data_IF_288296083947
#
_entry.id   IF_288296083947
#
_cell.length_a   1.000
_cell.length_b   1.000
_cell.length_c   1.000
_cell.angle_alpha   90.00
_cell.angle_beta   90.00
_cell.angle_gamma   90.00
#
_symmetry.space_group_name_H-M   'P 1'
#
loop_
_entity.id
_entity.type
_entity.pdbx_description
1 polymer ?
#
# COMPACT_ATOMS: atom_id res chain seq x y z
N UNK A 1 -1.94 -1.73 -12.23
CA UNK A 1 -3.21 -2.66 -12.38
C UNK A 1 -3.37 -3.62 -11.35
N UNK A 2 -2.63 -4.47 -11.72
CA UNK A 2 -2.64 -5.32 -10.44
C UNK A 2 -2.77 -4.92 -8.90
N UNK A 3 -1.90 -4.20 -8.38
CA UNK A 3 -1.57 -2.99 -7.46
C UNK A 3 -2.81 -3.04 -6.31
N UNK A 4 -4.13 -2.54 -7.65
CA UNK A 4 -5.28 -1.91 -7.00
C UNK A 4 -5.89 -3.36 -6.15
N UNK A 5 -6.37 -4.32 -7.18
CA UNK A 5 -6.86 -5.29 -6.41
C UNK A 5 -6.05 -6.20 -5.03
N UNK A 6 -4.85 -6.32 -5.48
CA UNK A 6 -3.78 -6.46 -4.22
C UNK A 6 -4.39 -5.26 -2.79
N UNK A 7 -4.50 -4.52 -2.79
CA UNK A 7 -4.25 -3.52 -2.09
C UNK A 7 -6.33 -3.66 -1.54
N UNK A 8 -7.26 -3.85 -2.49
CA UNK A 8 -8.38 -4.66 -2.29
C UNK A 8 -8.58 -5.62 -1.40
N UNK A 9 -7.98 -6.79 -1.77
CA UNK A 9 -7.82 -8.15 -1.13
C UNK A 9 -7.15 -7.73 0.76
N UNK A 10 -6.00 -6.86 0.55
CA UNK A 10 -5.00 -6.76 2.06
C UNK A 10 -6.77 -6.27 2.33
N UNK A 11 -7.35 -5.07 2.57
CA UNK A 11 -8.45 -4.73 3.23
C UNK A 11 -9.30 -5.71 3.19
N UNK A 12 -9.93 -5.99 2.27
CA UNK A 12 -10.94 -7.81 2.64
C UNK A 12 -10.50 -8.36 3.83
N UNK A 13 -9.09 -8.95 3.98
CA UNK A 13 -8.22 -9.85 4.59
C UNK A 13 -8.28 -9.79 5.73
N UNK A 14 -8.19 -7.96 6.59
CA UNK A 14 -8.04 -7.26 7.58
C UNK A 14 -9.49 -7.01 8.14
N UNK A 15 -10.63 -7.29 7.39
CA UNK A 15 -11.97 -7.02 7.95
C UNK A 15 -12.69 -5.77 7.08
N UNK A 16 -12.16 -5.13 6.43
CA UNK A 16 -12.28 -4.12 5.77
C UNK A 16 -13.07 -4.05 4.52
N UNK A 17 -14.17 -3.50 4.27
CA UNK A 17 -15.10 -3.49 2.66
C UNK A 17 -14.85 -2.63 2.47
N UNK A 18 -14.45 -2.53 1.40
CA UNK A 18 -14.26 -1.33 0.01
C UNK A 18 -14.39 -1.54 -0.91
N UNK A 19 -15.53 -1.14 -1.07
CA UNK A 19 -15.97 -0.52 -2.81
C UNK A 19 -14.86 0.14 -3.91
N UNK A 20 -13.78 -0.51 -4.96
CA UNK A 20 -13.09 -0.11 -5.38
C UNK A 20 -13.18 -0.56 -7.00
N UNK A 21 -13.55 0.36 -7.47
CA UNK A 21 -14.10 -0.25 -9.27
C UNK A 21 -13.07 0.66 -10.11
N UNK A 22 -12.21 -0.39 -10.56
CA UNK A 22 -11.14 -0.19 -11.76
C UNK A 22 -11.25 0.86 -12.42
N UNK A 23 -12.94 1.09 -13.10
CA UNK A 23 -12.78 1.75 -14.00
C UNK A 23 -13.74 3.30 -13.92
N UNK A 24 -14.31 3.76 -12.65
CA UNK A 24 -14.31 5.00 -12.17
C UNK A 24 -13.29 4.80 -11.00
N UNK A 25 -11.88 5.28 -10.86
CA UNK A 25 -11.32 5.80 -10.13
C UNK A 25 -11.24 6.70 -9.01
N UNK A 26 -12.23 7.49 -8.79
CA UNK A 26 -11.63 8.63 -7.69
C UNK A 26 -10.86 8.60 -7.03
N UNK A 27 -10.00 9.42 -6.63
CA UNK A 27 -8.69 8.60 -5.61
C UNK A 27 -9.49 8.45 -4.14
N UNK A 28 -9.23 7.59 -3.44
CA UNK A 28 -10.01 6.94 -2.86
C UNK A 28 -9.06 7.15 -1.04
N UNK A 29 -9.67 7.93 -0.46
CA UNK A 29 -9.17 7.78 1.08
C UNK A 29 -9.42 6.94 2.12
N UNK A 30 -8.49 6.10 2.27
CA UNK A 30 -7.98 5.19 2.55
C UNK A 30 -8.13 5.71 4.47
N UNK A 31 -8.38 6.83 5.02
CA UNK A 31 -7.98 6.82 6.26
C UNK A 31 -10.07 6.96 6.39
N UNK A 32 -10.34 7.00 5.28
CA UNK A 32 -12.15 6.77 5.91
C UNK A 32 -12.65 5.47 6.08
N UNK A 33 -11.41 4.65 6.04
CA UNK A 33 -12.18 3.04 6.10
C UNK A 33 -10.99 2.73 7.40
N UNK A 34 -9.59 3.01 7.52
CA UNK A 34 -9.01 2.45 8.34
C UNK A 34 -9.32 3.29 9.81
N UNK A 35 -9.88 2.74 10.71
CA UNK A 35 -10.51 3.44 12.17
C UNK A 35 -9.24 3.54 13.21
N UNK A 36 -8.57 2.49 13.17
CA UNK A 36 -7.08 2.61 14.39
C UNK A 36 -6.32 2.40 14.02
N UNK A 37 -5.22 2.60 15.01
CA UNK A 37 -3.95 2.43 14.59
C UNK A 37 -3.45 0.43 14.81
N UNK A 38 -4.32 -0.12 15.50
CA UNK A 38 -4.10 -1.31 14.90
C UNK A 38 -4.08 -1.95 13.20
N UNK A 39 -5.23 -1.08 12.97
CA UNK A 39 -5.84 -1.81 11.53
C UNK A 39 -4.56 -1.42 10.77
N UNK A 40 -4.46 0.27 10.72
CA UNK A 40 -3.24 0.86 10.13
C UNK A 40 -2.26 -0.09 10.01
N UNK A 41 -1.38 -0.45 11.16
CA UNK A 41 0.03 -1.15 11.53
C UNK A 41 -0.09 -2.65 10.43
N UNK A 42 -1.46 -3.38 10.60
CA UNK A 42 -1.76 -4.55 10.33
C UNK A 42 -2.09 -4.43 8.51
N UNK A 43 -2.64 -3.08 8.10
CA UNK A 43 -3.16 -3.31 6.62
C UNK A 43 -0.86 -2.96 6.48
N UNK A 44 -0.25 -1.89 6.82
CA UNK A 44 1.18 -1.62 6.49
C UNK A 44 1.95 -2.86 6.21
N UNK A 45 1.81 -3.87 7.14
CA UNK A 45 2.62 -4.95 7.31
C UNK A 45 2.12 -6.00 5.98
N UNK A 46 1.03 -5.83 5.99
CA UNK A 46 0.45 -6.56 4.70
C UNK A 46 0.74 -6.68 3.27
N UNK A 47 0.78 -5.13 3.06
CA UNK A 47 1.14 -4.00 2.03
C UNK A 47 2.91 -5.06 1.93
N UNK A 48 3.68 -4.82 3.18
CA UNK A 48 5.01 -5.04 2.90
C UNK A 48 5.56 -6.57 2.31
N UNK A 49 4.20 -7.36 3.28
CA UNK A 49 4.65 -8.75 2.51
C UNK A 49 4.55 -9.01 1.03
N UNK A 50 2.66 -8.08 0.67
CA UNK A 50 2.24 -8.91 -0.37
C UNK A 50 3.14 -8.38 -1.63
N UNK A 51 3.65 -7.53 -1.35
CA UNK A 51 4.59 -6.50 -2.22
C UNK A 51 5.69 -7.02 -2.12
N UNK A 52 6.65 -7.36 -1.66
CA UNK A 52 7.99 -7.81 -1.02
C UNK A 52 8.58 -6.07 -0.94
N UNK A 53 8.33 -5.05 0.09
CA UNK A 53 8.67 -4.20 -0.41
C UNK A 53 9.47 -4.05 1.46
N UNK A 54 9.69 -3.00 1.49
CA UNK A 54 9.83 -2.24 3.16
C UNK A 54 9.76 -0.82 2.78
N UNK A 55 8.31 -0.39 3.40
CA UNK A 55 8.13 1.29 3.52
C UNK A 55 9.00 1.43 4.54
N UNK A 56 9.51 3.19 4.15
CA UNK A 56 9.93 3.83 5.08
C UNK A 56 9.21 4.26 6.15
N UNK A 57 10.32 4.23 7.46
CA UNK A 57 9.61 5.17 8.53
C UNK A 57 8.71 6.34 8.26
N UNK A 58 9.18 7.04 7.43
CA UNK A 58 8.18 8.69 7.30
C UNK A 58 7.18 8.42 6.29
N UNK A 59 7.13 7.15 5.99
CA UNK A 59 5.95 7.46 5.37
C UNK A 59 4.59 6.19 5.81
N UNK A 60 5.35 5.59 7.20
CA UNK A 60 4.11 4.85 8.01
C UNK A 60 3.68 5.34 8.49
N UNK A 61 2.50 6.40 7.97
CA UNK A 61 1.49 7.75 8.40
C UNK A 61 0.39 7.81 7.87
N UNK A 62 -1.09 7.47 8.91
CA UNK A 62 -1.90 8.67 8.00
C UNK A 62 -1.86 9.20 6.63
N UNK A 63 -1.12 9.84 7.00
CA UNK A 63 -1.60 10.83 5.75
C UNK A 63 -0.64 10.48 4.25
N UNK A 64 0.17 9.63 4.28
CA UNK A 64 0.63 8.67 3.64
C UNK A 64 -0.55 7.72 2.61
N UNK A 65 -1.67 7.31 3.41
CA UNK A 65 -2.62 6.82 2.69
C UNK A 65 -3.82 7.05 2.58
N UNK A 66 -3.98 8.52 2.99
CA UNK A 66 -4.71 9.44 2.37
C UNK A 66 -5.60 9.48 0.67
N UNK A 67 -4.63 8.98 -0.32
CA UNK A 67 -4.88 9.17 -1.24
C UNK A 67 -4.26 7.52 -1.81
N UNK A 68 -5.22 6.72 -2.23
CA UNK A 68 -5.05 5.49 -2.97
C UNK A 68 -3.40 5.59 -3.85
N UNK A 69 -4.19 6.37 -4.96
CA UNK A 69 -3.15 6.39 -5.82
C UNK A 69 -1.52 7.08 -5.22
N UNK A 70 -1.65 8.31 -4.48
CA UNK A 70 -0.46 8.84 -3.62
C UNK A 70 0.24 7.21 -2.66
N UNK A 71 -0.60 6.48 -2.37
CA UNK A 71 0.04 5.30 -1.66
C UNK A 71 0.46 3.77 -2.92
N UNK A 72 -0.06 4.20 -3.92
CA UNK A 72 0.78 2.95 -5.03
C UNK A 72 2.00 3.65 -5.64
N UNK A 73 1.66 5.53 -5.52
CA UNK A 73 3.00 5.53 -5.47
C UNK A 73 4.23 5.26 -5.04
N UNK A 74 4.06 5.37 -3.43
CA UNK A 74 4.99 5.19 -2.46
C UNK A 74 5.22 3.61 -2.64
N UNK A 75 4.54 2.80 -2.98
CA UNK A 75 4.67 1.10 -3.26
C UNK A 75 5.71 1.27 -4.70
N UNK A 76 5.23 1.59 -5.65
CA UNK A 76 5.83 1.84 -6.86
C UNK A 76 7.65 1.61 -6.53
N UNK A 77 7.76 3.14 -5.61
CA UNK A 77 9.17 3.86 -5.28
C UNK A 77 10.26 2.69 -4.35
N UNK A 78 9.34 2.09 -3.45
CA UNK A 78 10.09 1.13 -3.00
C UNK A 78 10.40 0.20 -3.56
N UNK A 79 9.38 -0.39 -4.59
CA UNK A 79 9.61 -1.86 -5.48
C UNK A 79 11.14 -1.19 -6.52
N UNK A 80 11.16 -0.22 -6.73
CA UNK A 80 12.46 0.33 -8.21
C UNK A 80 13.52 0.51 -6.92
N UNK A 81 13.72 0.84 -5.62
CA UNK A 81 14.40 1.21 -4.96
C UNK A 81 15.44 -0.48 -4.71
N UNK A 82 14.62 -1.45 -4.30
CA UNK A 82 14.88 -2.60 -3.74
C UNK A 82 15.20 -3.45 -4.75
N UNK A 83 14.77 -3.34 -6.41
CA UNK A 83 15.36 -3.89 -7.54
C UNK A 83 16.98 -2.87 -7.54
N UNK A 84 17.08 -1.72 -7.27
CA UNK A 84 18.62 -1.64 -7.73
C UNK A 84 19.57 -1.92 -6.89
N UNK A 85 19.46 -2.55 -5.04
CA UNK A 85 20.04 -2.66 -4.06
C UNK A 85 20.26 -4.47 -4.90
N UNK A 86 19.01 -5.31 -5.19
CA UNK A 86 19.06 -6.72 -5.70
C UNK A 86 20.38 -6.69 -6.70
N UNK A 87 20.45 -5.60 -7.42
CA UNK A 87 20.93 -5.46 -8.59
C UNK A 87 22.63 -5.23 -8.25
N UNK A 88 23.07 -4.30 -7.42
CA UNK A 88 24.42 -4.05 -6.87
C UNK A 88 24.83 -5.00 -6.21
N UNK A 89 24.03 -6.08 -5.80
CA UNK A 89 25.08 -6.90 -4.63
C UNK A 89 25.55 -7.92 -6.17
N UNK A 90 25.24 -7.91 -6.97
CA UNK A 90 25.84 -8.90 -7.76
C UNK A 90 26.74 -8.65 -9.03
N UNK A 91 27.56 -7.57 -8.79
CA UNK A 91 28.39 -6.83 -9.06
C UNK A 91 30.09 -7.06 -8.29
#
# INVERSE_FOLDING_TARGET
>A
MNEILKIKMILEDIGIEINIDEKNCDDIDLTEYIEDSMEFMEFMMNVEEEFEIDIPDECMSLEAIKSLNGFLNIIISCKEEQKKDGLNSKL
#
